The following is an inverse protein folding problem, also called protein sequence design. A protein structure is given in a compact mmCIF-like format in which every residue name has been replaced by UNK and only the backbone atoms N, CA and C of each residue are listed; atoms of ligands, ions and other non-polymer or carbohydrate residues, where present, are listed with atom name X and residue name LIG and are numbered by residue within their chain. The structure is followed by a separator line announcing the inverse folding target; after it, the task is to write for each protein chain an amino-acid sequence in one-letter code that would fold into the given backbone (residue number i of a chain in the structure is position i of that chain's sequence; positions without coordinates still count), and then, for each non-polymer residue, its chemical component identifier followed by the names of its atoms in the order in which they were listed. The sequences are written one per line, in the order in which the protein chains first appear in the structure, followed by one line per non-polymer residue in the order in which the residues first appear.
data_IF_315788410749
#
_entry.id   IF_315788410749
#
_cell.length_a   1.000
_cell.length_b   1.000
_cell.length_c   1.000
_cell.angle_alpha   90.00
_cell.angle_beta   90.00
_cell.angle_gamma   90.00
#
_symmetry.space_group_name_H-M   'P 1'
#
loop_
_entity.id
_entity.type
_entity.pdbx_description
1 polymer ?
#
# COMPACT_ATOMS: atom_id res chain seq x y z
N UNK A 1 -25.26 37.35 31.96
CA UNK A 1 -24.33 36.42 32.02
C UNK A 1 -24.04 36.11 30.51
N UNK A 2 -23.41 35.70 29.63
CA UNK A 2 -23.09 35.34 28.50
C UNK A 2 -22.17 35.09 27.54
N UNK A 3 -20.84 36.07 28.13
CA UNK A 3 -19.86 35.82 27.54
C UNK A 3 -18.68 34.76 27.80
N UNK A 4 -18.79 33.87 28.98
CA UNK A 4 -18.34 32.86 29.61
C UNK A 4 -18.50 31.65 28.72
N UNK A 5 -19.99 30.95 28.39
CA UNK A 5 -20.69 30.09 27.63
C UNK A 5 -19.89 30.34 26.05
N UNK A 6 -19.96 31.53 25.44
CA UNK A 6 -20.06 32.02 24.51
C UNK A 6 -17.95 31.46 24.23
N UNK A 7 -17.26 31.73 25.22
CA UNK A 7 -15.92 31.37 25.17
C UNK A 7 -15.59 29.86 24.59
N UNK A 8 -16.47 29.12 25.95
CA UNK A 8 -15.91 27.81 26.39
C UNK A 8 -16.55 26.64 24.65
N UNK A 9 -18.12 27.78 24.16
CA UNK A 9 -18.43 26.94 22.94
C UNK A 9 -17.42 27.12 21.66
N UNK A 10 -16.47 28.42 21.52
CA UNK A 10 -16.03 28.19 21.30
C UNK A 10 -14.57 27.86 20.94
N UNK A 11 -14.34 27.29 22.50
CA UNK A 11 -12.86 26.28 22.49
C UNK A 11 -13.42 24.84 21.88
N UNK A 12 -14.54 24.56 22.21
CA UNK A 12 -14.66 23.54 22.00
C UNK A 12 -15.08 23.02 20.58
N UNK A 13 -15.43 24.09 19.69
CA UNK A 13 -15.53 23.85 17.96
C UNK A 13 -13.88 23.56 17.82
N UNK A 14 -13.32 24.76 17.96
CA UNK A 14 -11.82 24.51 17.83
C UNK A 14 -11.33 23.31 17.68
N UNK A 15 -11.51 22.91 19.34
CA UNK A 15 -10.74 21.36 19.55
C UNK A 15 -11.55 20.56 18.74
N UNK A 16 -13.05 20.59 18.20
CA UNK A 16 -13.35 19.58 17.92
C UNK A 16 -12.78 19.62 15.96
N UNK A 17 -12.38 21.01 15.43
CA UNK A 17 -11.43 21.04 13.91
C UNK A 17 -10.50 20.65 14.07
N UNK A 18 -10.27 20.93 15.24
CA UNK A 18 -8.02 20.30 15.35
C UNK A 18 -8.00 18.52 15.52
N UNK A 19 -9.13 18.02 16.45
CA UNK A 19 -9.35 16.74 15.42
C UNK A 19 -9.77 15.81 14.44
N UNK A 20 -10.44 16.85 14.07
CA UNK A 20 -11.16 16.31 12.78
C UNK A 20 -9.81 16.57 11.28
N UNK A 21 -8.98 17.56 11.67
CA UNK A 21 -7.22 17.83 10.71
C UNK A 21 -6.39 16.52 10.97
N UNK A 22 -6.51 16.01 12.40
CA UNK A 22 -5.60 15.69 12.62
C UNK A 22 -5.82 13.73 12.10
N UNK A 23 -7.43 13.38 12.43
CA UNK A 23 -7.63 12.55 11.55
C UNK A 23 -7.72 12.18 9.88
N UNK A 24 -8.42 13.71 9.44
CA UNK A 24 -8.37 13.39 8.20
C UNK A 24 -6.58 13.31 7.85
N UNK A 25 -5.67 13.98 7.77
CA UNK A 25 -4.17 13.32 7.85
C UNK A 25 -3.37 12.03 7.94
N UNK A 26 -3.96 11.90 8.97
CA UNK A 26 -3.84 9.95 9.62
C UNK A 26 -4.39 9.24 8.62
N UNK A 27 -6.30 9.59 7.82
CA UNK A 27 -6.72 9.00 6.73
C UNK A 27 -5.77 9.18 5.67
N UNK A 28 -5.33 10.10 4.84
CA UNK A 28 -4.92 10.72 3.70
C UNK A 28 -3.46 10.13 3.34
N UNK A 29 -2.59 9.66 4.89
CA UNK A 29 -1.57 9.51 4.64
C UNK A 29 -1.65 7.74 4.86
N UNK A 30 -2.36 6.53 5.23
CA UNK A 30 -3.07 5.67 4.43
C UNK A 30 -3.79 5.61 2.86
N UNK A 31 -4.18 6.25 3.01
CA UNK A 31 -4.90 6.32 1.34
C UNK A 31 -3.37 6.37 0.40
N UNK A 32 -2.96 7.51 0.18
CA UNK A 32 -1.13 7.50 -0.20
C UNK A 32 -0.16 6.40 -0.45
N UNK A 33 -0.24 5.87 0.54
CA UNK A 33 0.44 4.53 1.24
C UNK A 33 -0.19 3.62 0.57
N UNK A 34 -1.36 3.40 0.20
CA UNK A 34 -1.87 2.50 -0.59
C UNK A 34 -2.16 2.53 -2.14
N UNK A 35 -2.23 4.09 -2.87
CA UNK A 35 -2.42 4.17 -4.01
C UNK A 35 -0.94 4.06 -4.38
N UNK A 36 0.31 4.30 -3.50
CA UNK A 36 1.66 3.75 -4.15
C UNK A 36 1.89 2.91 -4.44
N UNK A 37 1.26 1.64 -3.51
CA UNK A 37 1.20 0.17 -3.19
C UNK A 37 0.37 -0.45 -4.80
N UNK A 38 -0.94 -0.17 -4.72
CA UNK A 38 -1.22 -0.07 -6.35
C UNK A 38 -0.93 0.05 -7.18
N UNK A 39 0.05 1.20 -7.25
CA UNK A 39 0.69 1.85 -8.64
C UNK A 39 2.00 0.49 -8.56
N UNK A 40 2.76 0.10 -7.58
CA UNK A 40 3.68 -1.00 -7.65
C UNK A 40 3.03 -2.72 -8.04
N UNK A 41 2.16 -2.53 -7.78
CA UNK A 41 1.35 -3.85 -8.51
C UNK A 41 0.74 -4.37 -9.77
N UNK A 42 0.49 -2.97 -10.02
CA UNK A 42 0.28 -2.81 -11.83
C UNK A 42 1.30 -3.05 -12.70
N UNK A 43 2.48 -2.31 -12.17
CA UNK A 43 3.79 -2.34 -12.73
C UNK A 43 4.29 -3.65 -12.60
N UNK A 44 3.43 -4.45 -11.52
CA UNK A 44 4.58 -6.09 -11.30
C UNK A 44 3.53 -7.13 -12.14
N UNK A 45 2.28 -6.89 -12.41
CA UNK A 45 1.02 -7.41 -13.15
C UNK A 45 1.70 -7.61 -14.75
N UNK A 46 2.23 -5.90 -14.80
CA UNK A 46 2.56 -5.97 -16.43
C UNK A 46 3.53 -6.87 -16.68
N UNK A 47 5.27 -6.62 -15.89
CA UNK A 47 6.14 -7.59 -16.22
C UNK A 47 5.89 -8.89 -16.15
N UNK A 48 5.23 -9.70 -14.91
CA UNK A 48 4.88 -11.19 -15.04
C UNK A 48 3.78 -11.58 -16.24
N UNK A 49 2.96 -10.76 -16.84
CA UNK A 49 2.46 -10.67 -18.14
C UNK A 49 3.91 -11.08 -19.81
N UNK A 50 4.80 -9.62 -19.40
CA UNK A 50 5.55 -10.20 -19.99
C UNK A 50 6.27 -11.23 -20.08
N UNK A 51 6.90 -11.68 -18.87
CA UNK A 51 7.65 -13.02 -18.59
C UNK A 51 6.76 -14.21 -19.23
N UNK A 52 5.43 -14.45 -18.61
CA UNK A 52 4.46 -15.63 -19.77
C UNK A 52 4.95 -15.84 -21.02
N UNK A 53 4.74 -14.35 -21.81
CA UNK A 53 4.74 -14.32 -22.90
C UNK A 53 6.05 -14.86 -23.49
N UNK A 54 6.92 -14.39 -22.94
CA UNK A 54 8.55 -14.87 -23.16
C UNK A 54 8.37 -16.67 -23.09
N UNK A 55 8.40 -16.86 -22.18
CA UNK A 55 7.76 -18.29 -21.32
C UNK A 55 7.13 -19.12 -22.47
N UNK A 56 6.04 -18.51 -23.38
CA UNK A 56 5.12 -19.30 -24.37
C UNK A 56 6.04 -19.62 -25.50
N UNK A 57 6.83 -17.94 -25.82
CA UNK A 57 7.48 -18.40 -26.59
C UNK A 57 8.34 -19.41 -27.06
N UNK A 58 9.24 -19.23 -25.87
CA UNK A 58 10.46 -20.28 -25.36
C UNK A 58 9.75 -21.78 -25.46
N UNK A 59 8.57 -22.38 -25.39
CA UNK A 59 8.22 -23.45 -25.19
C UNK A 59 7.51 -24.26 -26.43
N UNK A 60 7.34 -22.85 -27.89
CA UNK A 60 6.92 -22.34 -29.05
C UNK A 60 8.13 -23.27 -29.83
N UNK A 61 9.37 -22.21 -29.97
CA UNK A 61 10.21 -22.21 -30.50
C UNK A 61 11.61 -22.87 -30.49
N UNK A 62 11.61 -23.99 -29.90
CA UNK A 62 12.87 -24.68 -29.10
C UNK A 62 14.63 -24.64 -29.31
N UNK A 63 14.70 -23.73 -30.54
CA UNK A 63 15.94 -23.31 -31.13
C UNK A 63 16.75 -22.56 -30.65
N UNK A 64 16.06 -21.27 -29.64
CA UNK A 64 16.86 -20.09 -28.71
C UNK A 64 16.84 -20.27 -27.45
N UNK A 65 17.03 -21.44 -27.01
CA UNK A 65 17.12 -22.06 -25.31
C UNK A 65 18.16 -21.11 -24.42
N UNK A 66 18.91 -20.83 -24.96
CA UNK A 66 20.34 -20.67 -24.06
C UNK A 66 20.15 -19.04 -24.25
N UNK A 67 19.87 -18.35 -25.55
CA UNK A 67 19.68 -16.91 -25.44
C UNK A 67 18.68 -16.32 -24.38
N UNK A 68 17.57 -17.20 -24.52
CA UNK A 68 16.36 -16.94 -24.10
C UNK A 68 16.24 -17.30 -22.36
N UNK A 69 17.17 -17.74 -22.11
CA UNK A 69 17.48 -18.34 -20.33
C UNK A 69 18.01 -16.73 -19.68
N UNK A 70 19.05 -16.30 -20.14
CA UNK A 70 19.83 -14.95 -19.72
C UNK A 70 19.02 -13.87 -19.93
N UNK A 71 17.88 -14.11 -20.84
CA UNK A 71 17.03 -12.84 -20.68
C UNK A 71 15.82 -13.25 -19.53
N UNK A 72 15.43 -14.61 -18.75
CA UNK A 72 13.99 -15.12 -18.52
C UNK A 72 15.12 -14.42 -16.91
N UNK A 73 16.39 -14.87 -16.37
CA UNK A 73 16.90 -14.54 -15.25
C UNK A 73 16.71 -13.42 -14.96
N UNK A 74 17.05 -12.22 -15.70
CA UNK A 74 17.35 -11.21 -15.76
C UNK A 74 15.90 -10.50 -15.74
N UNK A 75 14.69 -10.80 -15.97
CA UNK A 75 13.47 -10.34 -15.66
C UNK A 75 13.32 -10.88 -14.40
N UNK A 76 13.04 -12.06 -14.16
CA UNK A 76 12.53 -12.71 -12.78
C UNK A 76 14.02 -11.68 -11.68
N UNK A 77 14.86 -11.50 -11.94
CA UNK A 77 15.75 -10.60 -10.88
C UNK A 77 14.79 -9.07 -10.80
N UNK A 78 14.28 -8.76 -12.00
CA UNK A 78 14.05 -7.21 -11.79
C UNK A 78 12.14 -7.57 -11.48
N UNK A 79 11.62 -8.56 -11.12
CA UNK A 79 10.40 -8.59 -10.61
C UNK A 79 10.57 -8.72 -9.12
N UNK A 80 11.16 -9.61 -8.80
CA UNK A 80 11.81 -9.63 -7.36
C UNK A 80 12.37 -8.62 -6.86
N UNK A 81 13.21 -7.41 -7.88
CA UNK A 81 13.77 -6.58 -7.12
C UNK A 81 12.26 -5.56 -6.84
N UNK A 82 11.41 -5.47 -7.82
CA UNK A 82 9.94 -5.19 -7.49
C UNK A 82 8.71 -5.83 -6.31
N UNK A 83 8.75 -6.76 -6.67
CA UNK A 83 8.85 -7.44 -5.71
C UNK A 83 9.03 -7.12 -4.09
N UNK A 84 10.32 -6.73 -3.98
CA UNK A 84 10.75 -6.46 -2.55
C UNK A 84 10.76 -4.59 -2.31
N UNK A 85 10.23 -3.98 -3.48
CA UNK A 85 9.60 -2.64 -3.23
C UNK A 85 8.16 -2.60 -2.60
N UNK A 86 7.28 -3.90 -3.49
CA UNK A 86 5.81 -3.97 -3.19
C UNK A 86 6.06 -4.66 -1.56
N UNK A 87 6.68 -5.26 -0.91
CA UNK A 87 6.70 -5.43 0.32
C UNK A 87 7.24 -4.45 1.20
N UNK A 88 8.15 -3.85 1.20
CA UNK A 88 8.97 -3.02 1.29
C UNK A 88 7.69 -1.60 1.86
N UNK A 89 6.69 -0.99 0.71
CA UNK A 89 5.61 -0.01 0.64
C UNK A 89 4.60 -0.58 1.51
N UNK A 90 4.50 -2.36 1.32
CA UNK A 90 2.78 -2.67 2.10
C UNK A 90 3.61 -2.71 3.74
N UNK A 91 4.55 -2.84 4.06
CA UNK A 91 4.86 -2.41 5.51
C UNK A 91 5.06 -1.13 5.89
N UNK A 92 5.29 -0.35 4.93
CA UNK A 92 4.76 1.39 5.31
C UNK A 92 3.20 2.14 5.19
N UNK A 93 2.34 1.06 4.50
CA UNK A 93 1.23 0.82 4.59
C UNK A 93 0.50 0.79 5.98
N UNK A 94 1.12 -0.63 6.21
CA UNK A 94 0.85 -1.20 7.22
C UNK A 94 1.28 -0.33 9.17
N UNK A 95 2.48 0.31 8.53
CA UNK A 95 2.86 1.20 9.22
C UNK A 95 1.53 2.75 9.57
N UNK A 96 1.03 2.88 8.61
CA UNK A 96 0.16 4.15 8.32
C UNK A 96 -0.77 3.44 8.97
N UNK A 97 -1.41 2.64 8.55
CA UNK A 97 -2.45 1.81 9.08
C UNK A 97 -2.76 1.74 10.44
N UNK A 98 -1.73 1.28 11.24
CA UNK A 98 -1.74 1.20 13.07
C UNK A 98 -1.50 2.89 13.46
N UNK A 99 -1.09 3.73 13.00
CA UNK A 99 -0.80 4.92 13.65
C UNK A 99 -2.59 5.78 13.28
N UNK A 100 -3.14 4.96 12.19
CA UNK A 100 -4.51 5.88 12.27
C UNK A 100 -5.58 5.25 13.39
N UNK A 101 -5.39 3.83 13.74
CA UNK A 101 -5.76 3.04 14.51
C UNK A 101 -5.40 3.97 15.82
N UNK A 102 -4.46 4.12 16.16
CA UNK A 102 -4.13 4.89 17.37
C UNK A 102 -4.62 5.88 17.50
N UNK A 103 -3.87 7.02 16.69
CA UNK A 103 -5.06 8.52 16.93
C UNK A 103 -6.35 8.12 16.79
N UNK A 104 -6.76 7.28 16.32
CA UNK A 104 -8.54 7.28 16.86
C UNK A 104 -8.41 6.63 17.63
N UNK A 105 -8.10 5.72 18.57
CA UNK A 105 -7.89 5.30 19.84
C UNK A 105 -7.78 6.25 20.95
N UNK A 106 -6.81 7.36 20.59
CA UNK A 106 -6.51 8.44 21.38
C UNK A 106 -7.45 9.74 21.22
N UNK A 107 -8.78 9.44 20.64
CA UNK A 107 -9.93 10.53 20.80
C UNK A 107 -10.74 9.94 21.07
N UNK A 108 -10.84 8.53 21.08
CA UNK A 108 -12.00 7.83 22.33
C UNK A 108 -12.66 7.06 21.20
N UNK A 109 -12.43 6.73 19.64
CA UNK A 109 -12.83 6.11 19.14
C UNK A 109 -12.33 4.75 18.63
N UNK A 110 -13.05 3.68 19.07
CA UNK A 110 -13.06 2.37 19.91
C UNK A 110 -13.43 1.17 18.17
N UNK A 111 -13.90 1.66 17.22
CA UNK A 111 -14.21 0.94 16.08
C UNK A 111 -13.00 0.58 15.20
N UNK A 112 -12.81 -0.45 15.73
CA UNK A 112 -11.53 -0.66 14.32
C UNK A 112 -11.71 -1.29 13.40
N UNK A 113 -12.52 -1.94 13.48
CA UNK A 113 -13.18 -2.93 12.06
C UNK A 113 -13.68 -2.15 10.95
N UNK A 114 -14.21 -0.82 11.13
CA UNK A 114 -13.91 0.11 10.21
C UNK A 114 -13.25 0.64 9.16
N UNK A 115 -11.78 1.01 10.11
CA UNK A 115 -10.56 1.13 9.45
C UNK A 115 -10.41 -0.42 8.55
N UNK A 116 -10.07 -1.30 8.50
CA UNK A 116 -10.04 -2.75 8.20
C UNK A 116 -10.68 -2.87 6.99
N UNK A 117 -11.52 -2.54 6.80
CA UNK A 117 -12.64 -2.06 5.88
C UNK A 117 -12.41 -1.37 4.73
N UNK A 118 -12.41 -0.26 4.97
CA UNK A 118 -11.95 1.15 4.31
C UNK A 118 -10.36 0.71 3.84
N UNK A 119 -9.43 0.42 5.06
CA UNK A 119 -8.32 0.51 4.26
C UNK A 119 -7.26 -0.10 4.57
N UNK A 120 -8.04 -1.55 3.96
CA UNK A 120 -7.50 -3.11 3.70
C UNK A 120 -5.76 -3.23 3.10
N UNK A 121 -4.78 -3.65 4.04
CA UNK A 121 -3.77 -4.17 3.54
C UNK A 121 -3.60 -5.20 2.05
N UNK A 122 -3.15 -4.94 0.98
CA UNK A 122 -3.26 -6.81 0.73
C UNK A 122 -2.11 -7.69 1.17
N UNK A 123 -2.10 -8.53 1.09
CA UNK A 123 -0.71 -9.88 1.20
C UNK A 123 0.44 -9.29 0.96
N UNK A 124 1.51 -9.87 1.53
CA UNK A 124 2.99 -9.77 0.90
C UNK A 124 2.79 -11.08 -0.45
N UNK A 125 3.99 -10.56 -1.34
CA UNK A 125 4.10 -11.24 -2.54
C UNK A 125 5.37 -12.33 -2.28
N UNK A 126 5.52 -13.28 -2.68
CA UNK A 126 6.65 -14.03 -3.00
C UNK A 126 7.70 -13.81 -4.09
N UNK A 127 8.84 -13.90 -3.79
CA UNK A 127 9.77 -13.89 -4.97
C UNK A 127 9.56 -15.36 -5.77
N UNK A 128 9.86 -15.37 -7.14
CA UNK A 128 9.86 -16.16 -7.96
C UNK A 128 11.42 -16.93 -8.26
N UNK A 129 11.52 -18.23 -8.04
CA UNK A 129 12.43 -19.05 -8.11
C UNK A 129 12.87 -18.98 -10.08
N UNK A 130 14.14 -19.03 -10.21
CA UNK A 130 14.51 -19.38 -11.56
C UNK A 130 15.11 -21.10 -11.46
N UNK A 131 14.07 -21.56 -11.85
CA UNK A 131 14.22 -23.04 -12.14
C UNK A 131 14.66 -23.20 -13.95
#
# INVERSE_FOLDING_TARGET
MNTKKKSEDILQEELLQERAAVLGRAGESVSRALEKLQGIESRLEERLGRLRDIEQIIMQDGSCVRQTGGLRSRMIAEINREISNYNGAREHALMRHYYLIVTREAMGMRRHHWVEQHYRVPPPKKHLQDG
#
